data_IF_267270731960
#
_entry.id   IF_267270731960
#
_cell.length_a   1.000
_cell.length_b   1.000
_cell.length_c   1.000
_cell.angle_alpha   90.00
_cell.angle_beta   90.00
_cell.angle_gamma   90.00
#
_symmetry.space_group_name_H-M   'P 1'
#
loop_
_entity.id
_entity.type
_entity.pdbx_description
1 polymer ?
#
# COMPACT_ATOMS: atom_id res chain seq x y z
N UNK A 1 16.51 -9.83 -7.69
CA UNK A 1 16.21 -8.26 -7.05
C UNK A 1 15.56 -8.25 -6.48
N UNK A 2 15.37 -7.11 -5.10
CA UNK A 2 14.34 -7.15 -4.57
C UNK A 2 13.56 -6.46 -4.97
N UNK A 3 12.54 -6.84 -4.04
CA UNK A 3 11.11 -7.33 -4.49
C UNK A 3 10.03 -6.69 -3.54
N UNK A 4 9.17 -5.63 -3.11
CA UNK A 4 8.41 -5.38 -2.40
C UNK A 4 6.50 -5.33 -2.93
N UNK A 5 5.85 -6.11 -1.60
CA UNK A 5 4.76 -6.15 -2.15
C UNK A 5 3.50 -4.88 -1.34
N UNK A 6 2.82 -4.52 -2.42
CA UNK A 6 2.11 -3.25 -2.01
C UNK A 6 0.75 -3.45 -1.77
N UNK A 7 -0.14 -3.74 -1.22
CA UNK A 7 -1.21 -3.50 -0.87
C UNK A 7 -2.21 -3.25 -2.58
N UNK A 8 -3.04 -3.73 -3.14
CA UNK A 8 -3.91 -3.34 -3.85
C UNK A 8 -5.09 -2.39 -3.59
N UNK A 9 -5.53 -2.53 -2.99
CA UNK A 9 -6.53 -1.79 -1.87
C UNK A 9 -6.15 -0.59 -2.01
N UNK A 10 -5.26 -0.34 -0.96
CA UNK A 10 -4.77 0.70 -0.52
C UNK A 10 -4.18 1.80 -1.71
N UNK A 11 -3.25 0.93 -3.01
CA UNK A 11 -3.09 1.70 -4.18
C UNK A 11 -4.04 2.81 -5.01
N UNK A 12 -4.71 1.59 -5.14
CA UNK A 12 -6.37 2.21 -6.01
C UNK A 12 -7.05 3.27 -5.08
N UNK A 13 -6.96 3.17 -3.88
CA UNK A 13 -7.97 3.94 -2.87
C UNK A 13 -7.26 4.94 -2.10
N UNK A 14 -6.73 5.01 -1.99
CA UNK A 14 -5.33 6.60 -1.67
C UNK A 14 -5.34 7.33 -2.47
N UNK A 15 -4.84 9.02 -1.84
CA UNK A 15 -4.21 9.84 -2.52
C UNK A 15 -3.04 10.62 -1.61
N UNK A 16 -2.06 11.31 -2.12
CA UNK A 16 -1.23 11.93 -1.09
C UNK A 16 -1.78 12.70 -0.50
N UNK A 17 -1.63 12.91 1.35
CA UNK A 17 -2.20 13.73 1.94
C UNK A 17 -0.43 14.32 2.63
N UNK A 18 -0.14 15.24 2.25
CA UNK A 18 1.37 15.60 2.43
C UNK A 18 1.14 17.68 2.10
N UNK A 19 2.53 17.93 3.09
CA UNK A 19 2.73 19.32 3.27
C UNK A 19 3.20 19.67 2.08
N UNK A 20 3.09 20.24 1.42
CA UNK A 20 3.48 21.20 0.02
C UNK A 20 4.44 22.12 0.44
N UNK A 21 5.41 22.82 -0.20
CA UNK A 21 6.28 24.47 -0.21
C UNK A 21 5.43 25.03 0.11
N UNK A 22 5.16 25.96 0.68
CA UNK A 22 4.03 27.09 1.44
C UNK A 22 2.37 27.01 1.66
N UNK A 23 2.28 25.69 1.71
CA UNK A 23 0.62 25.15 2.19
C UNK A 23 0.92 23.55 2.79
N UNK A 24 0.29 23.57 4.21
CA UNK A 24 -0.11 22.63 4.95
C UNK A 24 -1.35 22.06 4.65
N UNK A 25 -1.30 20.79 4.83
CA UNK A 25 -2.84 19.83 5.16
C UNK A 25 -3.85 20.60 5.91
N UNK A 26 -4.99 20.57 5.23
CA UNK A 26 -5.92 21.30 6.37
C UNK A 26 -6.67 20.43 6.91
N UNK A 27 -7.06 19.80 8.27
CA UNK A 27 -8.16 18.71 8.45
C UNK A 27 -8.98 19.29 8.90
N UNK A 28 -10.61 18.40 8.78
CA UNK A 28 -10.22 16.92 8.18
C UNK A 28 -9.69 17.42 6.44
N UNK A 29 -9.52 16.17 6.01
CA UNK A 29 -8.86 16.25 4.57
C UNK A 29 -9.55 15.63 4.13
N UNK A 30 -10.68 16.02 2.86
CA UNK A 30 -11.81 15.33 2.42
C UNK A 30 -11.79 15.29 1.01
N UNK A 31 -11.57 14.27 0.28
CA UNK A 31 -11.65 13.73 -1.22
C UNK A 31 -12.53 12.87 -1.68
N UNK A 32 -13.73 13.15 -2.28
CA UNK A 32 -14.26 12.98 -2.60
C UNK A 32 -15.02 12.95 -4.20
N UNK A 33 -15.40 12.17 -4.96
CA UNK A 33 -15.88 12.03 -6.40
C UNK A 33 -16.10 10.51 -6.93
N UNK A 34 -17.01 10.67 -7.67
CA UNK A 34 -17.62 9.75 -8.23
C UNK A 34 -17.90 8.12 -7.00
N UNK A 35 -16.74 6.88 -7.17
CA UNK A 35 -17.33 5.98 -6.20
C UNK A 35 -15.56 6.09 -5.24
N UNK A 36 -14.80 7.03 -5.29
CA UNK A 36 -13.91 7.38 -4.47
C UNK A 36 -14.53 8.16 -3.34
N UNK A 37 -13.86 7.84 -2.34
CA UNK A 37 -14.07 8.36 -0.71
C UNK A 37 -12.98 8.37 0.03
N UNK A 38 -11.92 9.30 0.18
CA UNK A 38 -10.90 9.36 1.32
C UNK A 38 -11.23 10.48 2.32
N UNK A 39 -11.21 10.24 3.27
CA UNK A 39 -10.67 11.01 4.84
C UNK A 39 -9.51 10.81 5.45
N UNK A 40 -8.97 12.27 6.04
CA UNK A 40 -7.71 12.43 6.69
C UNK A 40 -8.41 12.93 7.98
N UNK A 41 -8.48 12.55 9.11
CA UNK A 41 -8.09 13.43 10.83
C UNK A 41 -7.47 14.12 10.53
N UNK A 42 -6.10 13.20 10.77
CA UNK A 42 -4.01 13.94 11.22
C UNK A 42 -3.37 13.04 10.59
N UNK A 43 -2.20 13.92 10.68
CA UNK A 43 -0.87 12.58 10.20
C UNK A 43 -1.07 12.86 8.75
N UNK A 44 0.28 12.68 7.85
CA UNK A 44 0.69 12.45 6.51
C UNK A 44 0.79 11.04 5.89
N UNK A 45 0.61 10.99 4.52
CA UNK A 45 0.69 9.88 4.00
C UNK A 45 0.96 10.57 2.93
N UNK A 46 2.37 10.97 2.67
CA UNK A 46 2.62 10.94 1.50
C UNK A 46 4.05 9.81 0.86
N UNK A 47 4.86 10.02 -0.03
CA UNK A 47 5.95 8.70 -0.89
C UNK A 47 6.11 8.06 0.12
N UNK A 48 6.95 8.12 1.11
CA UNK A 48 8.20 7.86 2.34
C UNK A 48 7.04 6.66 3.32
N UNK A 49 5.69 7.55 3.69
CA UNK A 49 4.64 6.67 4.62
C UNK A 49 4.14 5.41 3.64
N UNK A 50 4.31 5.67 2.19
CA UNK A 50 3.12 4.32 1.68
C UNK A 50 4.29 3.38 1.49
N UNK A 51 6.20 4.39 1.35
CA UNK A 51 6.94 3.31 1.37
C UNK A 51 7.08 2.20 2.96
N UNK A 52 6.86 3.25 3.22
CA UNK A 52 6.69 2.16 5.39
C UNK A 52 5.85 0.61 5.51
N UNK A 53 4.73 1.30 4.51
CA UNK A 53 3.63 0.31 4.05
C UNK A 53 3.99 -0.86 3.38
N UNK A 54 4.45 -0.48 2.13
CA UNK A 54 4.71 -2.17 1.48
C UNK A 54 6.37 -2.81 2.17
N UNK A 55 6.84 -1.93 3.06
CA UNK A 55 8.02 -2.34 3.71
C UNK A 55 7.59 -3.54 4.87
N UNK A 56 6.11 -2.78 5.73
CA UNK A 56 5.86 -3.83 6.63
C UNK A 56 4.78 -4.52 6.07
N UNK A 57 3.96 -4.49 4.94
CA UNK A 57 3.12 -5.27 4.38
C UNK A 57 4.16 -6.48 3.57
N UNK A 58 5.17 -6.15 3.21
CA UNK A 58 6.01 -7.68 2.76
C UNK A 58 6.98 -8.40 3.89
N UNK A 59 7.27 -7.71 5.02
CA UNK A 59 7.70 -8.35 5.94
C UNK A 59 6.64 -8.92 6.71
N UNK A 60 5.17 -8.42 6.52
CA UNK A 60 3.79 -9.63 7.12
C UNK A 60 3.77 -10.51 6.19
N UNK A 61 4.14 -10.65 5.47
CA UNK A 61 3.70 -11.58 4.12
C UNK A 61 4.55 -12.86 4.32
N UNK A 62 6.36 -11.95 4.45
CA UNK A 62 7.51 -12.64 5.07
C UNK A 62 7.29 -13.65 6.57
N UNK A 63 6.46 -13.26 7.40
CA UNK A 63 6.14 -13.49 8.52
C UNK A 63 5.16 -14.62 8.46
N UNK A 64 4.16 -14.76 8.05
CA UNK A 64 2.97 -15.46 7.39
C UNK A 64 3.98 -16.85 6.67
N UNK A 65 4.54 -16.28 6.06
CA UNK A 65 4.74 -17.70 4.88
C UNK A 65 6.35 -17.99 5.22
N UNK A 66 6.94 -18.15 6.41
CA UNK A 66 8.18 -18.22 6.88
C UNK A 66 9.50 -18.16 6.00
N UNK A 67 9.33 -16.72 5.71
CA UNK A 67 10.60 -16.01 5.28
C UNK A 67 10.90 -15.39 6.37
N UNK A 68 12.24 -15.61 6.44
CA UNK A 68 13.14 -14.32 7.34
C UNK A 68 13.81 -13.16 6.77
N UNK A 69 13.79 -12.89 5.38
CA UNK A 69 14.58 -11.37 5.12
C UNK A 69 13.56 -10.65 3.81
N UNK A 70 14.14 -9.92 3.47
CA UNK A 70 13.42 -9.13 2.30
C UNK A 70 14.38 -10.19 0.57
N UNK A 71 15.15 -10.56 0.48
CA UNK A 71 15.17 -11.40 -0.17
C UNK A 71 14.33 -12.99 -0.80
N UNK A 72 13.42 -13.60 0.59
CA UNK A 72 12.65 -14.07 0.09
C UNK A 72 11.54 -14.34 -1.01
N UNK A 73 11.50 -15.09 -1.48
CA UNK A 73 9.97 -15.28 -2.60
C UNK A 73 8.49 -14.22 -1.71
N UNK A 74 8.42 -13.63 -2.41
CA UNK A 74 7.05 -13.42 -2.02
C UNK A 74 5.79 -14.16 -2.73
N UNK A 75 5.12 -14.68 -1.97
CA UNK A 75 4.16 -15.93 -2.52
C UNK A 75 3.05 -15.43 -3.68
N UNK A 76 2.26 -15.67 -4.03
CA UNK A 76 1.26 -15.14 -5.22
C UNK A 76 -0.35 -16.20 -4.47
N UNK A 77 -1.28 -15.39 -4.87
CA UNK A 77 -2.38 -15.51 -4.46
C UNK A 77 -3.29 -16.89 -5.40
N UNK A 78 -2.36 -17.66 -6.18
CA UNK A 78 -2.61 -18.73 -6.79
C UNK A 78 -2.47 -20.04 -6.08
N UNK A 79 -0.72 -20.05 -5.18
CA UNK A 79 -0.50 -20.43 -4.37
C UNK A 79 -1.48 -21.45 -3.54
N UNK A 80 -1.75 -22.91 -3.33
CA UNK A 80 -2.43 -23.20 -2.44
C UNK A 80 -2.36 -22.90 -0.99
N UNK A 81 -1.06 -23.17 -0.46
CA UNK A 81 -0.94 -22.08 1.31
C UNK A 81 -1.67 -21.00 1.48
N UNK A 82 -1.07 -20.01 0.05
CA UNK A 82 -1.71 -19.02 0.33
C UNK A 82 -3.70 -19.01 0.41
N UNK A 83 -4.32 -19.67 -0.49
CA UNK A 83 -5.40 -20.09 -0.52
C UNK A 83 -6.09 -20.19 0.88
N UNK A 84 -5.19 -20.96 1.42
CA UNK A 84 -5.60 -21.73 2.66
C UNK A 84 -5.27 -20.92 3.52
N UNK A 85 -4.37 -20.41 4.08
CA UNK A 85 -3.83 -19.03 5.02
C UNK A 85 -5.05 -17.82 4.76
N UNK A 86 -5.63 -17.64 3.29
CA UNK A 86 -6.42 -16.11 3.24
C UNK A 86 -7.28 -16.21 3.52
N UNK A 87 -7.80 -17.41 3.04
CA UNK A 87 -9.10 -18.15 4.01
C UNK A 87 -8.80 -18.06 5.31
N UNK A 88 -8.10 -18.66 6.04
CA UNK A 88 -8.13 -18.45 7.96
C UNK A 88 -7.55 -17.43 8.59
N UNK A 89 -7.80 -16.29 7.91
CA UNK A 89 -7.75 -14.72 8.35
C UNK A 89 -9.13 -14.18 8.46
N UNK A 90 -9.61 -14.28 7.79
CA UNK A 90 -11.06 -13.83 7.45
C UNK A 90 -12.19 -14.60 6.74
N UNK A 91 -13.96 -14.29 6.99
CA UNK A 91 -14.68 -14.58 6.75
C UNK A 91 -15.66 -13.51 6.17
N UNK A 92 -16.52 -13.74 5.31
CA UNK A 92 -17.94 -12.38 4.70
C UNK A 92 -18.95 -12.49 6.55
N UNK A 93 -18.85 -13.54 7.10
CA UNK A 93 -19.67 -13.20 8.17
C UNK A 93 -19.35 -12.44 9.24
N UNK A 94 -17.81 -12.95 9.17
CA UNK A 94 -17.20 -12.29 10.55
C UNK A 94 -16.65 -10.58 10.17
N UNK A 95 -16.12 -10.65 8.60
CA UNK A 95 -16.11 -8.73 8.53
C UNK A 95 -17.43 -8.30 8.81
N UNK A 96 -19.29 -8.82 8.49
CA UNK A 96 -19.71 -8.78 8.88
C UNK A 96 -20.23 -8.00 10.47
N UNK A 97 -20.11 -9.12 10.90
CA UNK A 97 -19.75 -8.69 12.37
C UNK A 97 -19.18 -8.03 12.94
N UNK A 98 -17.62 -7.67 12.67
CA UNK A 98 -16.90 -7.20 13.14
C UNK A 98 -17.29 -5.78 12.97
N UNK A 99 -17.73 -5.47 11.55
CA UNK A 99 -18.69 -4.00 11.19
C UNK A 99 -19.66 -3.58 11.89
N UNK A 100 -20.56 -5.00 12.52
CA UNK A 100 -21.61 -3.79 13.31
C UNK A 100 -21.88 -3.88 15.04
N UNK A 101 -20.46 -4.95 15.69
CA UNK A 101 -20.37 -5.09 16.63
C UNK A 101 -19.18 -4.05 17.69
N UNK A 102 -18.40 -3.55 16.56
CA UNK A 102 -17.21 -2.91 16.86
C UNK A 102 -17.24 -1.31 17.87
N UNK A 103 -16.56 -1.28 18.58
CA UNK A 103 -16.34 0.37 19.21
C UNK A 103 -15.83 1.40 18.07
N UNK A 104 -16.36 2.73 18.19
CA UNK A 104 -16.79 3.33 17.84
C UNK A 104 -14.74 3.87 18.11
N UNK A 105 -13.57 3.36 18.46
CA UNK A 105 -12.52 3.62 18.52
C UNK A 105 -11.75 3.20 17.86
N UNK A 106 -12.47 2.24 16.89
CA UNK A 106 -11.41 1.49 15.82
C UNK A 106 -10.76 0.51 16.26
N UNK A 107 -10.57 -0.10 17.97
CA UNK A 107 -9.34 -1.21 17.98
C UNK A 107 -10.31 -2.07 18.28
N UNK A 108 -9.61 -3.40 17.43
CA UNK A 108 -9.96 -4.66 17.95
C UNK A 108 -9.09 -5.22 19.20
N UNK A 109 -9.49 -5.32 19.98
CA UNK A 109 -9.52 -5.60 21.42
C UNK A 109 -9.26 -7.44 21.24
N UNK A 110 -8.25 -7.59 21.76
CA UNK A 110 -8.06 -9.43 21.64
C UNK A 110 -9.47 -9.76 22.53
N UNK A 111 -9.69 -9.25 23.53
CA UNK A 111 -11.11 -9.70 23.90
C UNK A 111 -12.75 -10.00 23.48
N UNK A 112 -12.17 -9.80 22.09
CA UNK A 112 -12.93 -10.28 20.59
C UNK A 112 -12.50 -11.47 20.16
N UNK A 113 -11.73 -11.83 20.50
CA UNK A 113 -11.44 -13.71 20.13
C UNK A 113 -11.64 -14.43 21.49
N UNK A 114 -12.07 -13.88 22.33
CA UNK A 114 -12.35 -14.34 24.02
C UNK A 114 -13.95 -14.80 24.04
N UNK A 115 -14.76 -13.59 23.44
CA UNK A 115 -16.04 -13.02 23.47
C UNK A 115 -16.72 -14.80 23.33
N UNK A 116 -17.65 -15.63 23.82
CA UNK A 116 -18.31 -16.20 23.68
C UNK A 116 -19.35 -16.66 22.24
N UNK A 117 -20.18 -15.31 21.84
CA UNK A 117 -20.24 -14.83 20.43
C UNK A 117 -19.62 -15.00 19.61
N UNK A 118 -18.16 -14.83 19.46
CA UNK A 118 -17.09 -14.83 18.50
C UNK A 118 -16.69 -16.44 18.46
N UNK A 119 -16.39 -17.03 19.31
CA UNK A 119 -16.38 -18.63 19.18
C UNK A 119 -17.17 -19.37 18.69
N UNK A 120 -18.59 -18.83 18.56
CA UNK A 120 -19.77 -19.48 18.03
C UNK A 120 -19.74 -19.28 16.19
N UNK A 121 -19.30 -18.08 16.01
CA UNK A 121 -18.96 -17.25 14.55
C UNK A 121 -17.38 -18.12 14.08
N UNK A 122 -16.32 -18.73 14.87
CA UNK A 122 -15.34 -18.81 14.64
C UNK A 122 -15.24 -20.41 14.79
N UNK A 123 -16.45 -20.95 14.99
CA UNK A 123 -16.64 -22.61 15.23
C UNK A 123 -17.30 -22.99 14.09
N UNK A 124 -18.21 -22.04 13.60
CA UNK A 124 -19.32 -22.13 12.54
C UNK A 124 -18.59 -21.85 11.15
N UNK A 125 -17.72 -20.91 11.10
CA UNK A 125 -17.03 -20.40 9.65
C UNK A 125 -15.49 -20.96 10.03
N UNK A 126 -14.43 -21.39 11.16
CA UNK A 126 -13.58 -20.53 11.12
C UNK A 126 -13.02 -19.02 11.83
N UNK A 127 -12.14 -19.17 12.37
CA UNK A 127 -11.41 -17.22 12.46
C UNK A 127 -12.34 -16.53 12.88
N UNK A 128 -11.70 -15.87 13.84
CA UNK A 128 -9.94 -15.18 13.79
C UNK A 128 -8.92 -15.56 14.43
N UNK A 129 -8.08 -15.34 14.06
CA UNK A 129 -6.49 -15.17 14.54
C UNK A 129 -6.02 -14.19 14.90
N UNK A 130 -5.64 -13.75 15.78
CA UNK A 130 -5.39 -12.57 16.84
C UNK A 130 -4.55 -11.73 15.75
N UNK A 131 -4.84 -10.18 15.92
CA UNK A 131 -3.72 -9.65 15.43
C UNK A 131 -2.76 -9.46 15.80
N UNK A 132 -1.76 -9.35 13.91
CA UNK A 132 -0.53 -9.86 14.44
C UNK A 132 0.48 -8.72 14.71
N UNK A 133 1.34 -9.23 15.30
CA UNK A 133 2.56 -7.88 15.54
C UNK A 133 3.86 -8.46 14.71
N UNK A 134 4.63 -7.72 13.61
CA UNK A 134 5.63 -7.66 13.45
C UNK A 134 6.55 -6.95 14.20
N UNK A 135 7.90 -7.46 13.90
CA UNK A 135 9.08 -6.51 13.98
C UNK A 135 9.92 -5.91 13.29
N UNK A 136 10.39 -4.67 12.94
CA UNK A 136 11.14 -4.73 12.01
C UNK A 136 12.44 -3.54 12.97
N UNK A 137 13.43 -3.70 12.46
CA UNK A 137 15.11 -3.08 12.61
C UNK A 137 15.46 -3.00 11.79
N UNK A 138 15.40 -0.92 11.68
CA UNK A 138 15.59 -0.10 10.87
C UNK A 138 17.60 -0.45 10.30
N UNK A 139 18.18 -1.29 11.17
CA UNK A 139 19.91 -1.25 10.59
C UNK A 139 19.79 -2.81 9.75
N UNK A 140 19.36 -3.60 10.08
CA UNK A 140 18.30 -4.61 9.19
C UNK A 140 18.12 -4.32 8.11
N UNK A 141 16.75 -3.06 7.88
CA UNK A 141 16.39 -2.83 6.63
C UNK A 141 17.43 -2.03 5.72
N UNK A 142 18.48 -1.25 6.17
CA UNK A 142 19.50 -0.44 5.57
C UNK A 142 20.58 -1.40 4.67
N UNK A 143 20.30 -2.70 5.47
CA UNK A 143 21.38 -3.62 4.84
C UNK A 143 20.83 -4.19 3.63
N UNK A 144 19.42 -5.00 3.64
CA UNK A 144 18.90 -5.37 3.20
C UNK A 144 17.69 -4.83 1.83
N UNK A 145 17.72 -3.60 2.21
CA UNK A 145 16.75 -2.29 1.10
C UNK A 145 17.66 -1.06 0.99
N UNK A 146 18.97 -1.71 -0.21
CA UNK A 146 19.58 -0.81 -0.51
C UNK A 146 19.36 0.61 -0.82
N UNK A 147 17.81 1.12 -1.12
CA UNK A 147 17.72 2.46 -1.38
C UNK A 147 17.24 3.02 0.23
N UNK A 148 17.41 2.70 1.01
CA UNK A 148 17.28 3.25 2.74
C UNK A 148 18.53 3.22 3.43
N UNK A 149 19.51 3.24 2.64
CA UNK A 149 20.75 3.80 3.36
C UNK A 149 21.09 4.89 2.92
N UNK A 150 19.96 5.77 2.42
CA UNK A 150 20.15 7.28 2.11
C UNK A 150 19.63 8.06 3.71
N UNK A 151 18.86 7.09 4.46
CA UNK A 151 18.10 7.38 5.76
C UNK A 151 19.16 6.92 6.68
N UNK A 152 19.10 8.01 7.70
CA UNK A 152 19.35 8.12 9.15
C UNK A 152 18.45 6.58 10.22
N UNK A 153 18.73 6.58 10.96
CA UNK A 153 18.03 5.76 11.85
C UNK A 153 16.77 6.68 12.72
N UNK A 154 17.13 8.00 12.97
CA UNK A 154 15.96 8.80 13.35
C UNK A 154 15.30 9.23 12.33
N UNK A 155 15.53 9.47 10.83
CA UNK A 155 15.06 9.70 9.69
C UNK A 155 13.42 8.35 9.81
N UNK A 156 14.66 7.08 9.63
CA UNK A 156 13.34 6.12 9.60
C UNK A 156 12.22 6.55 10.65
N UNK A 157 12.80 6.44 11.74
CA UNK A 157 11.88 6.29 12.91
C UNK A 157 10.96 7.37 12.59
N UNK A 158 11.23 8.94 12.35
CA UNK A 158 10.41 10.12 12.17
C UNK A 158 9.21 9.57 10.88
N UNK A 159 9.46 8.24 9.51
CA UNK A 159 8.86 7.65 8.41
C UNK A 159 7.77 6.87 9.32
N UNK A 160 8.55 6.03 10.18
CA UNK A 160 7.60 5.06 11.00
C UNK A 160 6.59 6.16 11.44
N UNK A 161 6.92 6.83 12.38
CA UNK A 161 5.98 7.68 13.48
C UNK A 161 4.68 8.39 12.85
N UNK A 162 5.34 8.87 11.79
CA UNK A 162 4.70 9.83 10.50
C UNK A 162 3.59 8.87 10.16
N UNK A 163 3.94 7.38 9.69
CA UNK A 163 2.90 6.86 8.68
C UNK A 163 1.33 5.71 9.65
N UNK A 164 2.08 6.20 11.50
CA UNK A 164 1.37 5.65 12.27
C UNK A 164 0.43 6.83 12.91
N UNK A 165 0.80 7.82 12.91
CA UNK A 165 0.16 9.08 13.06
C UNK A 165 -0.90 9.23 12.46
N UNK A 166 -1.17 8.69 11.49
CA UNK A 166 -2.23 8.87 10.01
C UNK A 166 -3.36 8.19 10.41
N UNK A 167 -4.65 9.25 10.78
CA UNK A 167 -6.19 8.88 10.76
C UNK A 167 -7.01 8.47 9.66
N UNK A 168 -7.27 7.77 9.05
CA UNK A 168 -7.79 7.77 7.78
C UNK A 168 -9.34 7.02 8.11
N UNK A 169 -9.90 7.36 6.70
CA UNK A 169 -11.26 6.66 6.49
C UNK A 169 -11.50 6.81 4.44
N UNK A 170 -11.36 5.80 4.49
CA UNK A 170 -11.71 5.11 2.79
C UNK A 170 -12.25 3.93 2.53
N UNK A 171 -12.41 3.83 1.28
CA UNK A 171 -12.99 2.90 0.43
C UNK A 171 -12.01 1.63 0.59
N UNK A 172 -12.24 0.39 1.58
CA UNK A 172 -11.25 -0.56 1.33
C UNK A 172 -11.74 -1.72 1.00
N UNK A 173 -11.77 -2.20 0.22
CA UNK A 173 -12.08 -3.59 -0.45
C UNK A 173 -11.17 -4.58 0.03
N UNK A 174 -11.66 -5.44 0.69
CA UNK A 174 -11.07 -6.91 1.34
C UNK A 174 -11.17 -8.40 0.96
N UNK A 175 -10.29 -8.86 0.42
CA UNK A 175 -9.76 -9.93 -0.46
C UNK A 175 -9.82 -10.83 0.49
N UNK A 176 -10.23 -12.56 -0.07
CA UNK A 176 -10.13 -13.78 0.81
C UNK A 176 -10.35 -14.60 0.08
N UNK A 177 -9.91 -15.48 0.74
CA UNK A 177 -10.37 -17.24 -0.49
C UNK A 177 -11.87 -17.71 0.43
N UNK A 178 -12.54 -17.76 -0.25
CA UNK A 178 -13.83 -18.20 -0.09
C UNK A 178 -13.51 -20.54 0.30
N UNK A 179 -12.62 -20.87 0.01
CA UNK A 179 -12.66 -22.05 0.25
C UNK A 179 -12.75 -22.65 -1.77
N UNK A 180 -13.38 -21.98 -2.10
CA UNK A 180 -13.68 -22.07 -3.45
C UNK A 180 -13.14 -21.19 -4.61
N UNK A 181 -13.17 -19.86 -4.22
CA UNK A 181 -12.14 -18.56 -4.96
C UNK A 181 -11.92 -17.58 -4.41
N UNK A 182 -11.48 -16.81 -4.76
CA UNK A 182 -11.30 -15.28 -4.00
C UNK A 182 -12.54 -14.18 -4.54
N UNK A 183 -13.10 -13.59 -3.37
CA UNK A 183 -13.75 -12.63 -3.27
C UNK A 183 -13.14 -11.48 -2.50
N UNK A 184 -13.80 -10.59 -3.36
CA UNK A 184 -13.21 -8.89 -3.18
C UNK A 184 -14.96 -8.10 -2.62
N UNK A 185 -14.61 -8.17 -1.05
CA UNK A 185 -16.15 -7.65 -0.46
C UNK A 185 -15.77 -5.95 -0.56
N UNK A 186 -17.14 -5.37 -0.85
CA UNK A 186 -16.67 -3.45 -0.55
C UNK A 186 -16.99 -3.51 0.94
N UNK A 187 -15.59 -2.98 1.46
CA UNK A 187 -15.88 -2.46 2.49
C UNK A 187 -14.98 -0.84 2.83
N UNK A 188 -15.88 0.16 3.63
CA UNK A 188 -14.56 0.96 4.15
C UNK A 188 -15.17 0.98 5.84
N UNK A 189 -14.09 2.24 5.90
CA UNK A 189 -13.91 1.89 7.56
C UNK A 189 -14.80 3.53 8.43
N UNK A 190 -15.73 4.12 7.34
CA UNK A 190 -16.04 4.94 8.09
C UNK A 190 -17.05 4.95 8.58
N UNK A 191 -16.96 5.73 9.91
CA UNK A 191 -17.53 5.34 11.31
C UNK A 191 -16.99 5.29 12.39
N UNK A 192 -15.01 4.57 12.24
CA UNK A 192 -14.70 4.66 12.98
C UNK A 192 -12.99 5.28 12.81
N UNK A 193 -12.91 5.47 13.95
CA UNK A 193 -11.24 6.33 13.91
C UNK A 193 -10.44 5.28 13.80
N UNK A 194 -9.57 5.18 12.78
CA UNK A 194 -8.63 4.43 12.37
C UNK A 194 -7.36 4.75 11.71
N UNK A 195 -6.39 3.93 12.11
CA UNK A 195 -4.82 3.78 11.60
C UNK A 195 -4.86 2.44 10.78
N UNK A 196 -3.53 2.73 9.99
CA UNK A 196 -3.15 1.67 9.41
C UNK A 196 -2.48 0.13 10.18
N UNK A 197 -1.95 0.85 11.58
CA UNK A 197 -1.27 -0.28 12.72
C UNK A 197 -1.11 0.59 14.15
N UNK A 198 -1.25 0.16 15.06
CA UNK A 198 -0.47 0.59 16.14
C UNK A 198 0.92 0.02 16.47
N UNK A 199 2.02 1.59 16.64
CA UNK A 199 3.04 1.10 16.90
C UNK A 199 3.52 1.08 18.52
N UNK A 200 3.66 -0.19 19.51
CA UNK A 200 3.69 -0.66 20.29
C UNK A 200 4.72 -0.09 21.13
N UNK A 201 5.85 -0.63 20.44
CA UNK A 201 6.81 -0.14 20.98
C UNK A 201 7.80 0.42 19.85
N UNK A 202 8.82 1.35 20.25
CA UNK A 202 10.56 1.39 19.81
C UNK A 202 11.40 1.48 20.53
N UNK A 203 12.33 0.71 20.36
CA UNK A 203 13.40 0.05 21.27
C UNK A 203 14.65 0.83 20.19
N UNK A 204 15.53 1.10 21.38
CA UNK A 204 16.76 1.63 20.73
C UNK A 204 17.97 0.82 20.94
N UNK A 205 17.42 -0.41 19.47
CA UNK A 205 18.50 -1.67 19.67
C UNK A 205 19.74 -1.78 19.57
N UNK A 206 20.57 -0.51 19.11
CA UNK A 206 21.86 -0.53 18.80
C UNK A 206 22.30 1.17 18.82
N UNK A 207 23.42 1.34 20.06
CA UNK A 207 24.01 2.24 20.40
C UNK A 207 25.50 2.48 20.22
N UNK A 208 26.54 3.57 19.90
CA UNK A 208 27.41 3.87 19.65
C UNK A 208 27.72 4.43 21.06
N UNK A 209 29.96 4.06 20.97
CA UNK A 209 30.68 4.42 22.41
C UNK A 209 29.94 5.66 22.39
N UNK A 210 29.50 6.70 21.77
CA UNK A 210 29.50 8.01 22.13
C UNK A 210 27.96 8.33 22.39
N UNK A 211 27.37 7.55 23.37
CA UNK A 211 25.39 7.12 23.18
C UNK A 211 24.49 7.74 22.07
N UNK A 212 25.25 7.89 20.69
CA UNK A 212 24.36 7.84 19.60
C UNK A 212 23.26 6.70 19.51
N UNK A 213 22.40 6.49 19.24
CA UNK A 213 21.80 5.50 18.58
C UNK A 213 21.81 5.14 17.16
N UNK A 214 22.26 4.34 16.78
CA UNK A 214 22.45 3.82 15.60
C UNK A 214 21.37 2.94 14.94
N UNK A 215 20.80 2.05 15.80
CA UNK A 215 19.84 1.09 15.01
C UNK A 215 18.84 1.10 15.78
N UNK A 216 17.73 1.17 15.45
CA UNK A 216 15.83 1.13 16.37
C UNK A 216 15.10 -0.31 15.73
N UNK A 217 14.16 -0.50 16.74
CA UNK A 217 13.56 -1.39 16.25
C UNK A 217 12.13 -1.34 16.67
N UNK A 218 11.19 -1.09 15.62
CA UNK A 218 9.66 -1.35 15.85
C UNK A 218 8.70 -2.32 15.90
N UNK A 219 7.91 -2.34 17.16
CA UNK A 219 6.83 -3.63 17.60
C UNK A 219 5.96 -3.10 16.81
N UNK A 220 5.01 -3.62 15.66
CA UNK A 220 3.84 -3.02 15.11
C UNK A 220 2.65 -3.95 15.05
N UNK A 221 1.75 -3.30 15.54
CA UNK A 221 0.40 -4.30 15.44
C UNK A 221 -1.04 -3.92 14.25
N UNK A 222 -1.06 -5.27 13.92
CA UNK A 222 -2.46 -4.94 13.08
C UNK A 222 -4.10 -5.12 14.16
N UNK A 223 -4.01 -4.30 14.99
CA UNK A 223 -5.46 -4.14 16.05
C UNK A 223 -6.42 -3.18 15.23
N UNK A 224 -5.87 -2.20 14.42
CA UNK A 224 -6.60 -1.16 14.61
C UNK A 224 -7.40 -1.88 13.32
N UNK A 225 -9.00 -1.79 13.06
CA UNK A 225 -10.15 -1.74 11.86
C UNK A 225 -9.16 -2.20 10.71
N UNK A 226 -8.79 -0.85 10.40
CA UNK A 226 -7.81 -1.07 8.86
C UNK A 226 -6.59 -1.52 8.82
N UNK A 227 -5.91 -1.70 9.90
CA UNK A 227 -4.63 -1.85 9.79
C UNK A 227 -4.43 -3.66 9.81
N UNK A 228 -6.02 -4.45 10.52
CA UNK A 228 -6.34 -5.93 10.51
C UNK A 228 -7.17 -6.07 8.77
N UNK A 229 -7.41 -4.97 8.34
CA UNK A 229 -7.85 -5.20 7.26
C UNK A 229 -6.82 -5.17 5.42
N UNK A 230 -5.70 -4.51 6.02
CA UNK A 230 -4.95 -4.30 5.27
C UNK A 230 -4.21 -5.32 5.83
N UNK A 231 -3.87 -6.27 6.87
CA UNK A 231 -2.99 -7.52 7.28
C UNK A 231 -3.88 -8.75 6.18
N UNK A 232 -4.89 -8.40 6.41
CA UNK A 232 -5.83 -9.38 5.51
C UNK A 232 -5.23 -9.44 4.17
N UNK A 233 -5.43 -8.65 3.60
CA UNK A 233 -5.09 -8.62 2.00
C UNK A 233 -3.79 -8.61 1.65
N UNK A 234 -2.81 -8.32 2.51
CA UNK A 234 -1.19 -9.29 2.50
C UNK A 234 -1.58 -10.49 2.96
N UNK A 235 -1.80 -10.99 3.76
CA UNK A 235 -2.01 -12.59 3.84
C UNK A 235 -2.44 -12.95 2.56
N UNK A 236 -3.75 -12.91 1.91
CA UNK A 236 -4.21 -13.15 0.84
C UNK A 236 -3.58 -13.04 -0.70
N UNK A 237 -2.89 -12.05 -0.10
CA UNK A 237 -1.12 -11.85 -1.32
C UNK A 237 -1.92 -10.99 -2.34
N UNK A 238 -3.33 -9.89 -1.96
CA UNK A 238 -3.54 -9.02 -3.02
C UNK A 238 -2.67 -7.92 -3.36
N UNK A 239 -1.88 -7.93 -3.77
CA UNK A 239 -1.03 -6.90 -3.51
C UNK A 239 -0.09 -6.66 -5.04
N UNK A 240 0.69 -5.68 -5.66
CA UNK A 240 1.04 -5.00 -6.71
C UNK A 240 2.60 -5.33 -6.50
N UNK A 241 3.35 -6.24 -6.91
CA UNK A 241 4.70 -6.26 -6.76
C UNK A 241 5.33 -4.62 -7.35
N UNK A 242 6.30 -4.40 -6.51
CA UNK A 242 7.21 -2.83 -6.48
C UNK A 242 8.72 -3.25 -6.70
N UNK A 243 9.41 -3.50 -7.54
CA UNK A 243 10.93 -3.47 -7.39
C UNK A 243 11.96 -2.39 -6.99
N UNK A 244 12.87 -2.79 -5.83
CA UNK A 244 13.51 -2.47 -5.49
C UNK A 244 13.58 -0.53 -5.84
N UNK A 245 14.37 -0.96 -7.09
CA UNK A 245 14.48 0.86 -7.92
C UNK A 245 13.49 1.61 -8.07
N UNK A 246 11.96 1.40 -7.77
CA UNK A 246 11.07 2.24 -7.41
C UNK A 246 11.27 2.89 -6.35
N UNK A 247 11.92 3.19 -5.80
CA UNK A 247 11.84 3.69 -4.30
C UNK A 247 13.50 5.28 -4.38
N UNK A 248 14.37 4.56 -5.30
CA UNK A 248 15.30 5.67 -6.41
C UNK A 248 14.42 6.92 -6.94
N UNK A 249 13.54 6.25 -7.52
CA UNK A 249 12.59 7.15 -8.23
C UNK A 249 12.74 8.73 -7.13
N UNK A 250 11.83 9.78 -7.99
CA UNK A 250 11.29 10.99 -7.25
C UNK A 250 9.99 10.95 -6.54
N UNK A 251 9.72 11.41 -5.94
CA UNK A 251 8.73 11.23 -4.62
C UNK A 251 7.12 11.05 -5.28
N UNK A 252 7.08 12.66 -6.71
CA UNK A 252 5.93 12.62 -7.57
C UNK A 252 6.11 11.29 -8.74
N UNK A 253 7.26 10.87 -9.09
CA UNK A 253 7.07 9.42 -10.11
C UNK A 253 6.94 8.75 -9.69
N UNK A 254 6.79 8.28 -8.05
CA UNK A 254 6.86 7.35 -7.35
C UNK A 254 4.89 7.33 -7.00
N UNK A 255 4.37 8.53 -6.96
CA UNK A 255 3.08 8.67 -7.24
C UNK A 255 2.37 8.51 -8.26
N UNK A 256 3.01 9.15 -9.21
CA UNK A 256 2.18 8.74 -10.40
C UNK A 256 2.08 7.57 -10.68
N UNK A 257 2.76 6.58 -10.59
CA UNK A 257 2.85 4.80 -10.74
C UNK A 257 2.18 4.78 -9.95
N UNK A 258 1.47 4.73 -9.11
CA UNK A 258 0.88 4.24 -8.01
C UNK A 258 -0.38 4.29 -8.53
N UNK A 259 -1.08 5.77 -8.60
CA UNK A 259 -2.01 6.17 -8.54
C UNK A 259 -3.08 5.90 -10.46
N UNK A 260 -1.80 5.99 -11.11
CA UNK A 260 -2.10 6.32 -12.66
C UNK A 260 -1.97 4.62 -13.10
N UNK A 261 -0.57 4.36 -12.85
CA UNK A 261 -0.26 3.12 -13.83
C UNK A 261 -0.62 1.92 -13.02
N UNK A 262 -0.32 1.86 -11.39
CA UNK A 262 -0.79 0.41 -11.01
C UNK A 262 -2.57 0.18 -10.98
N UNK A 263 -3.32 1.29 -10.65
CA UNK A 263 -4.41 1.59 -10.22
C UNK A 263 -5.66 1.54 -11.73
N UNK A 264 -5.04 1.80 -12.95
CA UNK A 264 -5.33 1.89 -13.92
C UNK A 264 -5.71 0.92 -15.02
N UNK A 265 -4.57 0.25 -14.45
CA UNK A 265 -4.01 -1.08 -15.21
C UNK A 265 -4.32 -2.64 -14.97
N UNK A 266 -5.80 -2.61 -15.36
CA UNK A 266 -6.19 -3.70 -14.52
C UNK A 266 -5.67 -5.13 -15.08
N UNK A 267 -5.95 -6.26 -14.41
CA UNK A 267 -5.49 -7.52 -14.92
C UNK A 267 -6.19 -8.00 -16.31
N UNK A 268 -5.54 -8.37 -16.78
CA UNK A 268 -6.59 -9.43 -18.10
C UNK A 268 -7.34 -9.87 -17.36
N UNK A 269 -7.79 -10.87 -16.49
CA UNK A 269 -8.67 -11.43 -16.27
C UNK A 269 -10.13 -10.53 -15.46
N UNK A 270 -9.92 -9.52 -15.72
CA UNK A 270 -11.17 -8.45 -14.89
C UNK A 270 -11.69 -7.96 -15.69
N UNK A 271 -11.08 -8.08 -17.51
CA UNK A 271 -12.34 -7.93 -18.45
C UNK A 271 -12.06 -6.19 -18.86
N UNK A 272 -11.91 -5.64 -17.75
CA UNK A 272 -11.36 -4.03 -17.45
C UNK A 272 -10.63 -3.48 -18.60
N UNK A 273 -10.88 -2.54 -19.60
CA UNK A 273 -9.88 -1.79 -20.27
C UNK A 273 -9.07 -0.48 -19.04
N UNK A 274 -7.97 -0.98 -19.55
CA UNK A 274 -7.05 0.55 -18.69
C UNK A 274 -7.20 1.97 -19.32
N UNK A 275 -7.59 2.90 -18.24
CA UNK A 275 -7.50 3.78 -18.11
C UNK A 275 -6.51 4.63 -18.61
N UNK A 276 -6.05 4.43 -20.05
CA UNK A 276 -4.86 5.13 -21.07
C UNK A 276 -5.44 6.06 -22.16
N UNK A 277 -5.57 7.19 -22.46
CA UNK A 277 -4.89 8.04 -21.79
C UNK A 277 -5.64 8.66 -20.54
N UNK A 278 -4.47 9.84 -19.46
CA UNK A 278 -5.27 10.51 -18.80
C UNK A 278 -5.32 11.95 -18.92
N UNK A 279 -6.36 12.47 -18.14
CA UNK A 279 -6.13 14.08 -18.49
C UNK A 279 -5.37 14.54 -17.45
N UNK A 280 -5.06 15.91 -18.12
CA UNK A 280 -3.64 16.72 -17.08
C UNK A 280 -5.04 17.65 -15.68
N UNK A 281 -6.25 17.14 -16.16
CA UNK A 281 -6.52 17.92 -14.48
C UNK A 281 -7.02 17.37 -13.86
N UNK A 282 -6.84 15.65 -14.12
CA UNK A 282 -6.64 14.21 -12.60
C UNK A 282 -5.65 14.48 -12.58
N UNK A 283 -4.26 14.17 -13.47
CA UNK A 283 -3.34 14.15 -12.78
C UNK A 283 -2.94 15.44 -11.92
N UNK A 284 -3.29 16.41 -11.91
CA UNK A 284 -2.76 17.80 -11.30
C UNK A 284 -3.82 17.39 -9.99
N UNK A 285 -4.55 16.99 -10.19
CA UNK A 285 -5.88 17.17 -8.22
C UNK A 285 -5.28 15.81 -7.68
N UNK A 286 -5.06 14.62 -8.62
CA UNK A 286 -4.45 13.07 -8.00
C UNK A 286 -3.31 13.35 -7.26
N UNK A 287 -2.38 14.33 -7.78
CA UNK A 287 -0.80 14.31 -7.19
C UNK A 287 -1.03 15.35 -6.25
N UNK A 288 -1.98 16.59 -5.91
CA UNK A 288 -1.90 17.70 -5.44
C UNK A 288 -1.14 18.50 -5.72
N UNK A 289 -0.73 18.55 -7.40
CA UNK A 289 0.01 19.66 -7.73
C UNK A 289 -0.24 21.19 -6.93
N UNK A 290 0.36 21.84 -6.61
CA UNK A 290 0.37 23.05 -6.30
C UNK A 290 0.02 24.23 -7.34
N UNK A 291 0.29 24.23 -8.39
CA UNK A 291 0.55 24.93 -9.58
C UNK A 291 -0.89 24.41 -10.48
N UNK A 292 -1.86 25.49 -10.46
CA UNK A 292 -2.81 25.68 -11.73
C UNK A 292 -2.25 26.13 -13.25
N UNK A 293 -1.48 26.27 -13.59
CA UNK A 293 -0.75 26.81 -14.50
C UNK A 293 -0.36 25.48 -15.78
N UNK A 294 -1.11 25.39 -16.57
CA UNK A 294 -1.44 24.56 -17.06
C UNK A 294 -0.07 24.11 -17.43
N UNK A 295 0.98 25.48 -18.37
CA UNK A 295 2.30 24.40 -19.04
C UNK A 295 2.98 24.65 -17.77
N UNK A 296 3.24 24.78 -16.82
CA UNK A 296 3.84 24.11 -15.46
C UNK A 296 3.39 22.72 -15.21
N UNK A 297 2.41 22.65 -15.22
CA UNK A 297 1.41 21.23 -14.66
C UNK A 297 2.12 20.17 -16.07
N UNK A 298 2.26 20.83 -17.47
CA UNK A 298 2.69 20.15 -18.32
C UNK A 298 4.35 19.54 -18.24
N UNK A 299 5.23 20.74 -18.06
CA UNK A 299 6.50 20.53 -17.45
C UNK A 299 6.90 19.91 -16.20
N UNK A 300 5.87 19.64 -15.14
CA UNK A 300 5.90 18.45 -14.35
C UNK A 300 5.77 17.29 -14.65
N UNK A 301 4.37 16.72 -15.28
CA UNK A 301 3.97 15.84 -16.03
C UNK A 301 5.13 14.90 -16.83
N UNK A 302 5.78 15.73 -17.75
CA UNK A 302 7.10 15.39 -18.63
C UNK A 302 8.22 14.91 -17.68
N UNK A 303 8.44 15.83 -16.82
CA UNK A 303 9.39 15.12 -16.13
C UNK A 303 9.22 13.66 -15.45
N UNK A 304 8.24 13.63 -14.70
CA UNK A 304 7.99 12.32 -14.14
C UNK A 304 7.77 11.40 -15.28
N UNK A 305 7.04 11.50 -16.18
CA UNK A 305 7.69 10.57 -17.30
C UNK A 305 8.55 10.21 -17.76
N UNK A 306 9.40 11.08 -18.17
CA UNK A 306 10.92 10.73 -18.64
C UNK A 306 11.62 9.80 -17.36
N UNK A 307 11.30 10.50 -16.49
CA UNK A 307 12.14 9.73 -14.99
C UNK A 307 11.69 7.84 -14.85
N UNK A 308 10.15 7.99 -15.23
CA UNK A 308 9.31 6.46 -15.43
C UNK A 308 9.96 5.82 -16.77
N UNK A 309 10.12 6.24 -17.45
CA UNK A 309 10.97 5.82 -19.03
C UNK A 309 12.31 5.52 -18.54
N UNK A 310 13.17 6.10 -17.62
CA UNK A 310 14.30 6.42 -17.40
C UNK A 310 14.33 4.95 -16.52
N UNK A 311 13.62 4.48 -15.58
CA UNK A 311 13.66 3.70 -14.88
C UNK A 311 12.64 2.25 -14.90
N UNK A 312 12.33 2.08 -16.75
CA UNK A 312 11.98 1.56 -17.61
C UNK A 312 10.37 1.01 -16.95
N UNK A 313 9.80 1.70 -16.54
CA UNK A 313 8.32 1.63 -15.56
C UNK A 313 7.28 2.27 -17.36
N UNK A 314 7.65 2.63 -18.28
CA UNK A 314 7.24 2.77 -19.22
C UNK A 314 8.52 2.48 -20.58
N UNK A 315 7.76 2.22 -21.40
CA UNK A 315 8.71 2.00 -22.64
C UNK A 315 8.50 3.72 -23.43
N UNK A 316 7.66 4.48 -23.94
CA UNK A 316 7.45 6.15 -24.19
C UNK A 316 5.97 5.98 -23.55
N UNK A 317 5.66 7.83 -24.01
CA UNK A 317 4.72 8.67 -23.69
C UNK A 317 4.27 9.32 -25.04
N UNK A 318 3.21 9.65 -24.96
CA UNK A 318 2.71 10.72 -25.73
C UNK A 318 1.95 12.00 -24.99
N UNK A 319 2.32 12.92 -25.49
CA UNK A 319 1.05 14.44 -24.73
C UNK A 319 0.11 14.38 -26.09
N UNK A 320 -0.80 14.47 -25.72
CA UNK A 320 -2.18 14.61 -26.84
C UNK A 320 -3.08 15.95 -26.39
N UNK A 321 -4.22 16.37 -27.79
CA UNK A 321 -4.76 17.02 -26.84
C UNK A 321 -6.32 16.52 -27.51
N UNK A 322 -7.03 16.13 -26.41
CA UNK A 322 -8.56 15.33 -26.74
C UNK A 322 -9.68 16.39 -26.51
N UNK A 323 -10.25 17.19 -26.89
CA UNK A 323 -11.45 18.12 -26.34
C UNK A 323 -11.02 19.07 -25.83
N UNK A 324 -9.87 19.88 -26.36
CA UNK A 324 -9.15 21.17 -26.21
C UNK A 324 -8.55 21.03 -24.50
N UNK A 325 -8.68 19.75 -24.27
CA UNK A 325 -7.92 19.38 -23.18
C UNK A 325 -6.33 18.66 -23.28
N UNK A 326 -5.27 18.71 -22.29
CA UNK A 326 -4.24 17.71 -22.51
C UNK A 326 -4.32 16.32 -22.32
N UNK A 327 -4.10 15.29 -22.90
CA UNK A 327 -3.94 14.08 -22.10
C UNK A 327 -2.88 13.52 -22.17
N UNK A 328 -2.22 12.32 -21.83
CA UNK A 328 -0.93 11.56 -21.31
C UNK A 328 -0.85 9.72 -21.83
N UNK A 329 -0.87 9.96 -23.11
CA UNK A 329 -0.64 8.11 -23.10
C UNK A 329 0.63 7.39 -22.90
N UNK A 330 0.70 6.37 -22.29
CA UNK A 330 1.83 5.90 -22.06
C UNK A 330 2.15 4.40 -22.49
N UNK A 331 2.71 3.51 -22.98
CA UNK A 331 3.01 2.04 -22.88
C UNK A 331 3.68 1.66 -21.78
N UNK A 332 3.24 0.68 -20.80
CA UNK A 332 3.83 0.24 -20.36
C UNK A 332 4.59 -0.88 -20.72
N UNK A 333 5.62 -1.12 -19.83
CA UNK A 333 6.60 -2.11 -19.72
C UNK A 333 6.25 -3.21 -19.06
N UNK A 334 6.25 -4.45 -19.01
CA UNK A 334 6.39 -5.84 -18.61
C UNK A 334 7.25 -6.53 -17.41
N UNK A 335 6.95 -7.14 -16.35
CA UNK A 335 7.55 -6.93 -15.49
C UNK A 335 8.78 -7.73 -15.69
N UNK A 336 8.76 -8.29 -16.61
CA UNK A 336 10.73 -8.92 -17.25
C UNK A 336 11.06 -7.44 -18.08
N UNK A 337 10.68 -6.67 -18.67
CA UNK A 337 11.03 -5.47 -19.11
C UNK A 337 11.85 -5.02 -17.94
N UNK A 338 11.12 -4.54 -17.16
CA UNK A 338 11.43 -3.76 -15.52
C UNK A 338 12.21 -4.69 -14.92
N UNK A 339 12.32 -5.91 -14.69
CA UNK A 339 13.46 -6.41 -13.53
C UNK A 339 14.53 -7.07 -14.53
N UNK A 340 14.52 -7.32 -15.28
CA UNK A 340 15.18 -7.94 -16.38
C UNK A 340 15.15 -9.65 -16.07
N UNK A 341 14.08 -9.97 -15.39
CA UNK A 341 14.14 -11.49 -14.78
C UNK A 341 13.88 -12.13 -16.31
N UNK A 342 14.39 -13.70 -16.40
CA UNK A 342 14.12 -13.93 -17.39
C UNK A 342 12.99 -15.15 -17.62
N UNK A 343 12.32 -15.60 -16.21
CA UNK A 343 11.21 -16.05 -15.94
C UNK A 343 10.02 -15.33 -15.37
N UNK A 344 9.10 -15.53 -16.48
CA UNK A 344 7.59 -14.87 -15.93
C UNK A 344 7.39 -15.64 -14.48
N UNK A 345 7.34 -14.30 -13.53
CA UNK A 345 6.73 -14.38 -12.86
C UNK A 345 5.40 -14.45 -12.80
N UNK A 346 4.53 -15.24 -11.56
CA UNK A 346 3.69 -16.07 -11.80
C UNK A 346 2.92 -14.69 -11.10
N UNK A 347 3.60 -13.46 -10.37
CA UNK A 347 3.10 -12.27 -10.14
C UNK A 347 2.89 -11.25 -11.43
N UNK A 348 3.37 -11.53 -12.08
CA UNK A 348 3.42 -10.94 -13.69
C UNK A 348 2.26 -10.55 -14.14
N UNK A 349 1.86 -9.16 -13.81
CA UNK A 349 0.44 -8.44 -14.40
C UNK A 349 0.60 -8.86 -15.64
N UNK A 350 0.20 -9.94 -16.22
CA UNK A 350 -0.40 -10.43 -17.17
C UNK A 350 -1.41 -8.77 -18.02
N UNK A 351 -0.70 -8.42 -18.14
CA UNK A 351 -1.47 -6.96 -18.48
C UNK A 351 -1.43 -6.62 -20.28
N UNK A 352 -2.41 -6.02 -20.43
CA UNK A 352 -2.88 -6.01 -22.03
C UNK A 352 -1.46 -5.59 -22.38
N UNK A 353 -0.68 -5.69 -23.08
CA UNK A 353 0.41 -4.79 -23.83
C UNK A 353 -0.36 -4.92 -25.23
N UNK A 354 -0.93 -3.59 -25.79
CA UNK A 354 -0.54 -3.10 -27.44
C UNK A 354 1.06 -3.57 -27.41
#
# INVERSE_FOLDING_TARGET
>A
MIKLASDKSFNRNICPIMNIKGKTVKYPFILKYNNYHLQCGCGILGPKQMMIMDIIGTKLIHFVYGNEDFYGRIPTNNEKNVKEKSGLYMSNKLLKYITTNLSKDGIISEAYSQKDKLSQVDKAFGKIKNPLTITLNDGSLRKELPFLRKYSSRQIMDMFIRTYECVMWMNYPICFHTGKQYQLIPFGNFGYTSRLFTLEKINDSKVSKNNNVLEREYQIRFDTILGYMFMQNMVSCYMDLLPGKFYEMSDYAQLYYRLFILSYFPNKKTGRTPKNPIFIDEIRRRLVLKTKDTSSVRQIVKRILDELVQYKFIKDYAEEKLDMKYVYRYTRNSWKEITGEERESVTDMNDLGF
#
